data_IF_779323193532
#
_entry.id   IF_779323193532
#
_cell.length_a   1.000
_cell.length_b   1.000
_cell.length_c   1.000
_cell.angle_alpha   90.00
_cell.angle_beta   90.00
_cell.angle_gamma   90.00
#
_symmetry.space_group_name_H-M   'P 1'
#
loop_
_entity.id
_entity.type
_entity.pdbx_description
1 polymer ?
#
# COMPACT_ATOMS: atom_id res chain seq x y z
N UNK A 1 15.15 -4.58 17.35
CA UNK A 1 13.91 -3.57 18.48
C UNK A 1 12.88 -3.57 17.83
N UNK A 2 11.52 -3.81 18.06
CA UNK A 2 10.47 -3.84 17.15
C UNK A 2 9.61 -2.24 17.28
N UNK A 3 10.16 -1.13 15.77
CA UNK A 3 9.54 -0.64 16.21
C UNK A 3 8.13 0.11 15.94
N UNK A 4 7.76 -0.96 15.30
CA UNK A 4 6.16 -0.83 15.28
C UNK A 4 5.34 -2.20 15.40
N UNK A 5 4.92 -2.04 16.79
CA UNK A 5 3.66 -2.78 17.91
C UNK A 5 2.37 -3.06 16.66
N UNK A 6 2.23 -4.21 18.04
CA UNK A 6 0.83 -4.33 17.41
C UNK A 6 -0.27 -3.10 17.84
N UNK A 7 0.08 -2.89 18.76
CA UNK A 7 -0.72 -1.58 19.60
C UNK A 7 -0.65 -1.16 18.64
N UNK A 8 0.40 -0.25 18.24
CA UNK A 8 0.29 0.94 17.59
C UNK A 8 -0.83 0.60 15.94
N UNK A 9 -0.38 -0.52 15.90
CA UNK A 9 -1.32 -0.93 13.98
C UNK A 9 -2.85 -0.58 14.57
N UNK A 10 -3.16 -0.81 15.71
CA UNK A 10 -4.83 -0.82 16.25
C UNK A 10 -5.20 0.54 16.55
N UNK A 11 -4.35 1.47 16.57
CA UNK A 11 -4.41 3.07 16.69
C UNK A 11 -5.24 3.73 15.69
N UNK A 12 -6.20 4.78 16.10
CA UNK A 12 -6.39 5.84 14.97
C UNK A 12 -5.43 6.77 14.43
N UNK A 13 -5.45 7.32 13.70
CA UNK A 13 -4.62 8.40 12.82
C UNK A 13 -4.14 9.47 14.19
N UNK A 14 -4.88 9.78 14.64
CA UNK A 14 -5.21 10.83 16.22
C UNK A 14 -4.86 10.14 17.27
N UNK A 15 -4.33 9.24 17.32
CA UNK A 15 -3.88 8.62 18.70
C UNK A 15 -2.22 8.05 18.12
N UNK A 16 -1.89 7.72 17.01
CA UNK A 16 -0.37 7.97 16.61
C UNK A 16 -0.38 9.07 16.62
N UNK A 17 -0.71 10.41 16.14
CA UNK A 17 -0.39 11.80 16.26
C UNK A 17 -0.13 11.73 17.54
N UNK A 18 -0.68 11.66 18.39
CA UNK A 18 -0.49 12.09 20.25
C UNK A 18 0.70 11.16 20.52
N UNK A 19 0.48 9.99 19.91
CA UNK A 19 1.35 8.88 20.71
C UNK A 19 3.35 9.47 19.83
N UNK A 20 3.08 9.81 18.75
CA UNK A 20 4.32 10.31 18.46
C UNK A 20 4.77 11.93 18.98
N UNK A 21 3.89 12.93 19.11
CA UNK A 21 4.46 14.16 19.70
C UNK A 21 4.68 13.81 21.32
N UNK A 22 4.21 12.71 21.69
CA UNK A 22 4.76 12.24 23.32
C UNK A 22 6.54 11.91 22.84
N UNK A 23 6.62 10.94 21.61
CA UNK A 23 7.65 9.86 21.74
C UNK A 23 8.61 11.45 21.17
N UNK A 24 8.55 12.03 20.04
CA UNK A 24 9.64 12.45 19.46
C UNK A 24 9.55 14.02 20.05
N UNK A 25 8.57 14.83 20.95
CA UNK A 25 8.41 16.44 21.35
C UNK A 25 7.99 16.77 20.08
N UNK A 26 7.39 18.46 20.25
CA UNK A 26 6.80 19.29 19.70
C UNK A 26 7.44 19.66 18.46
N UNK A 27 7.25 20.27 16.92
CA UNK A 27 8.14 20.74 16.19
C UNK A 27 8.44 22.30 16.44
N UNK A 28 9.60 22.13 16.19
CA UNK A 28 9.64 24.01 16.95
C UNK A 28 8.82 25.41 16.69
N UNK A 29 8.89 25.01 15.24
CA UNK A 29 9.06 26.26 14.00
C UNK A 29 7.59 25.56 12.92
N UNK A 30 7.05 26.74 12.38
CA UNK A 30 5.95 26.16 11.04
C UNK A 30 7.05 25.76 10.17
N UNK A 31 6.84 24.64 9.02
CA UNK A 31 7.34 24.42 8.30
C UNK A 31 7.64 25.09 7.05
N UNK A 32 7.07 26.30 6.72
CA UNK A 32 7.06 26.80 5.68
C UNK A 32 7.82 28.42 6.52
N UNK A 33 8.45 29.30 6.02
CA UNK A 33 8.30 30.21 6.44
C UNK A 33 7.44 31.50 6.92
N UNK A 34 6.83 31.60 5.83
CA UNK A 34 5.77 32.62 5.56
C UNK A 34 4.58 31.41 4.67
N UNK A 35 2.96 32.48 4.39
CA UNK A 35 1.98 32.22 3.79
C UNK A 35 2.03 31.90 2.51
N UNK A 36 3.47 32.47 1.91
CA UNK A 36 3.63 32.38 0.37
C UNK A 36 4.52 30.73 0.05
N UNK A 37 4.52 30.02 1.54
CA UNK A 37 5.30 28.94 1.06
C UNK A 37 6.70 28.59 0.19
N UNK A 38 7.12 29.53 0.05
CA UNK A 38 8.42 29.54 -0.79
C UNK A 38 9.49 28.81 -0.52
N UNK A 39 9.58 28.70 1.13
CA UNK A 39 11.10 28.43 1.44
C UNK A 39 10.67 27.56 2.79
N UNK A 40 11.02 25.96 3.06
CA UNK A 40 11.09 25.36 3.89
C UNK A 40 11.86 25.78 5.15
N UNK A 41 10.97 25.76 6.36
CA UNK A 41 12.26 26.05 7.54
C UNK A 41 13.28 24.60 7.93
N UNK A 42 14.46 24.80 7.35
CA UNK A 42 15.45 23.69 7.57
C UNK A 42 16.19 23.39 9.30
N UNK A 43 15.76 24.72 10.13
CA UNK A 43 15.93 24.50 11.23
C UNK A 43 15.26 23.61 12.31
N UNK A 44 14.16 22.92 11.36
CA UNK A 44 13.21 22.11 11.99
C UNK A 44 13.98 20.50 11.30
N UNK A 45 14.46 20.71 10.66
CA UNK A 45 15.43 19.53 10.15
C UNK A 45 15.52 18.31 11.33
N UNK A 46 15.15 16.98 11.25
CA UNK A 46 16.17 16.10 12.39
C UNK A 46 16.63 14.62 11.39
N UNK A 47 16.64 14.80 10.11
CA UNK A 47 17.50 14.22 9.29
C UNK A 47 18.50 13.27 9.61
N UNK A 48 19.44 13.89 10.41
CA UNK A 48 20.49 13.56 11.15
C UNK A 48 20.04 11.76 12.42
N UNK A 49 18.68 12.27 12.84
CA UNK A 49 18.20 11.07 13.76
C UNK A 49 17.17 10.20 12.69
N UNK A 50 17.10 10.39 11.40
CA UNK A 50 16.53 9.46 10.71
C UNK A 50 15.26 10.05 10.85
N UNK A 51 14.97 10.85 11.10
CA UNK A 51 13.28 11.71 11.43
C UNK A 51 12.70 12.76 10.30
N UNK A 52 11.68 12.54 9.86
CA UNK A 52 11.22 13.45 8.95
C UNK A 52 10.08 14.06 9.52
N UNK A 53 9.36 15.21 8.66
CA UNK A 53 7.80 15.81 9.74
C UNK A 53 6.98 15.32 8.75
N UNK A 54 6.01 15.07 8.73
CA UNK A 54 4.52 14.56 8.81
C UNK A 54 3.49 15.70 9.12
N UNK A 55 2.63 15.93 8.15
CA UNK A 55 1.67 17.38 8.51
C UNK A 55 0.44 16.73 8.76
N UNK A 56 -0.18 17.02 10.04
CA UNK A 56 -0.98 16.71 10.82
C UNK A 56 -2.31 16.94 10.12
N UNK A 57 -2.60 17.94 9.00
CA UNK A 57 -3.77 18.30 8.62
C UNK A 57 -3.50 17.44 6.91
N UNK A 58 -2.79 16.61 7.06
CA UNK A 58 -2.72 16.15 5.58
C UNK A 58 -3.96 14.50 5.56
N UNK A 59 -4.98 14.61 6.54
CA UNK A 59 -5.71 13.66 6.48
C UNK A 59 -7.50 14.77 6.12
N UNK A 60 -6.81 16.27 5.88
CA UNK A 60 -8.21 16.65 5.19
C UNK A 60 -7.61 18.09 4.24
N UNK A 61 -6.12 17.58 3.81
CA UNK A 61 -5.37 18.40 2.18
C UNK A 61 -4.37 17.78 2.28
N UNK A 62 -4.01 17.37 0.97
CA UNK A 62 -3.49 15.97 0.35
C UNK A 62 -1.68 16.89 0.40
N UNK A 63 -0.40 16.07 0.05
CA UNK A 63 0.73 17.10 0.03
C UNK A 63 1.06 18.02 0.61
N UNK A 64 1.00 18.24 1.80
CA UNK A 64 1.31 19.96 2.31
C UNK A 64 2.35 20.18 2.20
N UNK A 65 3.29 18.85 2.59
CA UNK A 65 5.19 19.38 2.23
C UNK A 65 5.29 19.84 0.81
N UNK A 66 4.54 20.32 -0.34
CA UNK A 66 4.43 20.87 -1.69
C UNK A 66 3.59 22.06 -1.61
N UNK A 67 4.65 23.11 -2.17
CA UNK A 67 4.05 24.40 -1.82
C UNK A 67 3.11 24.26 -2.83
N UNK A 68 2.41 23.83 -4.42
CA UNK A 68 1.50 23.93 -5.10
C UNK A 68 -0.13 23.52 -4.21
N UNK A 69 0.62 22.46 -3.05
CA UNK A 69 -0.69 22.35 -2.79
C UNK A 69 -0.97 23.13 -0.77
N UNK A 70 0.25 23.31 -0.73
CA UNK A 70 0.27 23.78 0.75
C UNK A 70 -0.60 25.07 -0.08
N UNK A 71 -0.90 26.14 -0.32
CA UNK A 71 -1.34 27.31 -0.86
C UNK A 71 -2.64 27.13 -1.27
N UNK A 72 -3.23 25.63 -0.82
CA UNK A 72 -4.63 25.77 -1.54
C UNK A 72 -5.32 25.32 0.36
N UNK A 73 -4.58 25.12 1.69
CA UNK A 73 -5.03 25.13 2.50
C UNK A 73 -4.71 26.64 3.74
N UNK A 74 -5.41 26.79 4.89
CA UNK A 74 -4.99 27.64 5.43
C UNK A 74 -4.05 27.19 6.34
N UNK A 75 -3.23 28.22 6.00
CA UNK A 75 -1.21 28.48 6.87
C UNK A 75 -1.05 27.70 8.14
N UNK A 76 -2.56 27.86 9.03
CA UNK A 76 -2.59 27.01 9.88
C UNK A 76 -1.95 25.70 10.05
N UNK A 77 -2.16 24.92 9.04
CA UNK A 77 -1.99 23.40 8.75
C UNK A 77 -0.38 23.47 8.57
N UNK A 78 0.16 24.08 8.31
CA UNK A 78 1.78 24.82 8.08
C UNK A 78 2.38 24.84 9.80
N UNK A 79 1.61 25.32 10.67
CA UNK A 79 2.09 25.71 12.02
C UNK A 79 2.44 24.37 12.79
N UNK A 80 3.77 25.20 13.65
CA UNK A 80 4.21 24.18 14.24
C UNK A 80 3.97 22.86 15.39
N UNK A 81 2.71 23.64 15.45
CA UNK A 81 1.48 22.83 16.30
C UNK A 81 0.66 21.68 15.88
N UNK A 82 0.63 22.02 14.48
CA UNK A 82 0.09 20.97 13.42
C UNK A 82 1.07 20.24 12.73
N UNK A 83 2.48 19.85 13.44
CA UNK A 83 3.18 18.73 12.45
C UNK A 83 3.97 18.33 13.55
N UNK A 84 4.27 16.72 13.17
CA UNK A 84 4.65 15.68 14.32
C UNK A 84 6.13 15.27 13.38
N UNK A 85 7.06 14.76 14.33
CA UNK A 85 8.42 14.40 14.03
C UNK A 85 7.81 12.42 13.81
N UNK A 86 8.32 11.57 13.00
CA UNK A 86 8.21 10.52 12.79
C UNK A 86 9.48 9.94 11.92
N UNK A 87 9.74 8.61 12.31
CA UNK A 87 10.91 7.69 11.34
C UNK A 87 9.53 7.66 9.96
N UNK A 88 10.47 6.98 8.88
CA UNK A 88 9.61 6.66 7.77
C UNK A 88 8.86 5.15 8.12
N UNK A 89 8.86 4.17 8.87
CA UNK A 89 7.59 3.28 9.00
C UNK A 89 6.78 4.21 9.87
N UNK A 90 6.79 4.90 10.79
CA UNK A 90 5.60 5.12 11.51
C UNK A 90 4.81 6.35 10.48
N UNK A 91 5.59 7.47 9.36
CA UNK A 91 5.28 7.93 8.42
C UNK A 91 4.21 7.35 7.18
N UNK A 92 4.46 6.13 7.28
CA UNK A 92 3.94 5.25 6.51
C UNK A 92 2.81 4.37 6.94
N UNK A 93 2.45 4.44 8.40
CA UNK A 93 1.56 4.04 8.91
C UNK A 93 0.43 5.43 8.87
N UNK A 94 0.97 6.30 9.21
CA UNK A 94 0.14 7.46 9.51
C UNK A 94 -1.14 7.88 8.03
N UNK A 95 -0.22 7.38 6.94
CA UNK A 95 -0.59 7.36 5.14
C UNK A 95 -1.72 6.53 5.43
N UNK A 96 -1.26 5.43 6.03
CA UNK A 96 -2.07 3.90 5.74
C UNK A 96 -3.56 4.57 6.67
N UNK A 97 -3.58 5.23 7.65
CA UNK A 97 -4.53 5.28 9.07
C UNK A 97 -5.30 6.63 8.02
N UNK A 98 -4.89 7.57 7.79
CA UNK A 98 -5.41 8.70 6.92
C UNK A 98 -6.24 7.83 5.76
N UNK A 99 -5.97 7.07 4.84
CA UNK A 99 -7.01 6.31 3.99
C UNK A 99 -7.74 5.57 4.20
N UNK A 100 -7.45 4.83 4.97
CA UNK A 100 -8.42 3.94 5.55
C UNK A 100 -9.50 4.32 6.51
N UNK A 101 -9.59 6.12 7.00
CA UNK A 101 -9.96 6.35 7.75
C UNK A 101 -11.00 7.40 6.63
N UNK A 102 -10.28 7.82 5.89
CA UNK A 102 -11.15 8.32 4.38
C UNK A 102 -11.76 7.49 3.72
N UNK A 103 -11.89 6.21 3.51
CA UNK A 103 -12.79 5.65 2.47
C UNK A 103 -13.47 5.33 3.43
N UNK A 104 -13.19 4.83 4.38
CA UNK A 104 -14.82 4.32 5.56
C UNK A 104 -15.76 5.77 5.90
N UNK A 105 -15.84 6.99 5.43
CA UNK A 105 -15.90 7.89 5.85
C UNK A 105 -17.04 8.47 4.21
N UNK A 106 -15.64 8.08 2.72
CA UNK A 106 -16.31 8.45 1.35
C UNK A 106 -17.15 7.60 0.59
N UNK A 107 -16.88 6.43 1.68
CA UNK A 107 -17.39 4.98 0.25
C UNK A 107 -19.32 5.25 1.05
N UNK A 108 -19.35 5.55 2.05
CA UNK A 108 -20.85 6.14 2.85
C UNK A 108 -21.59 6.88 2.08
N UNK A 109 -21.14 7.56 1.46
CA UNK A 109 -21.11 8.93 0.36
C UNK A 109 -21.33 8.66 -1.28
N UNK A 110 -20.68 7.47 -1.43
CA UNK A 110 -20.85 6.98 -2.80
C UNK A 110 -19.61 7.34 -3.57
N UNK A 111 -18.05 8.18 -2.94
CA UNK A 111 -17.17 8.99 -3.51
C UNK A 111 -16.23 7.77 -2.88
N UNK A 112 -14.56 8.36 -3.91
CA UNK A 112 -14.01 7.44 -3.64
C UNK A 112 -13.02 8.39 -3.22
N UNK A 113 -12.12 7.52 -2.49
CA UNK A 113 -11.03 8.00 -1.38
C UNK A 113 -9.74 8.67 -2.40
N UNK A 114 -8.95 9.56 -1.73
CA UNK A 114 -7.85 10.18 -2.35
C UNK A 114 -6.72 10.65 -1.40
N UNK A 115 -6.84 10.97 -0.18
CA UNK A 115 -5.73 11.20 0.73
C UNK A 115 -5.45 9.79 1.02
N UNK A 116 -3.79 10.32 1.64
CA UNK A 116 -3.01 8.87 2.12
C UNK A 116 -2.48 8.22 1.01
N UNK A 117 -3.23 7.57 -0.19
CA UNK A 117 -2.65 7.18 -1.35
C UNK A 117 -1.50 7.40 -1.57
N UNK A 118 -1.58 8.61 -2.49
CA UNK A 118 0.14 8.82 -3.06
C UNK A 118 1.72 8.86 -1.82
N UNK A 119 0.92 8.98 -0.49
CA UNK A 119 1.94 9.09 0.36
C UNK A 119 2.05 7.49 0.66
N UNK A 120 1.01 6.61 0.68
CA UNK A 120 1.80 5.25 0.43
C UNK A 120 2.71 5.10 -0.31
N UNK A 121 2.21 5.18 -1.18
CA UNK A 121 3.16 4.85 -2.76
C UNK A 121 3.88 4.99 -2.92
N UNK A 122 4.49 6.71 -2.58
CA UNK A 122 5.80 7.28 -2.49
C UNK A 122 6.81 6.41 -0.99
N UNK A 123 6.10 6.40 -0.06
CA UNK A 123 7.04 5.58 1.16
C UNK A 123 7.27 4.05 0.81
N UNK A 124 6.21 3.42 0.36
CA UNK A 124 6.67 1.52 0.12
C UNK A 124 7.66 1.83 -0.53
N UNK A 125 7.83 2.89 -2.21
CA UNK A 125 8.62 2.95 -2.91
C UNK A 125 10.51 2.88 -2.37
N UNK A 126 10.19 4.00 -2.00
CA UNK A 126 11.43 4.35 -0.69
C UNK A 126 11.86 3.37 0.20
N UNK A 127 10.70 2.71 0.91
CA UNK A 127 11.26 1.81 2.24
C UNK A 127 12.14 0.28 1.29
N UNK A 128 10.88 0.39 0.06
CA UNK A 128 11.49 -0.87 -0.50
C UNK A 128 13.32 -0.93 -1.26
N UNK A 129 13.64 0.44 -1.40
CA UNK A 129 14.95 0.94 -1.86
C UNK A 129 15.57 0.33 -0.54
N UNK A 130 15.41 1.46 0.49
CA UNK A 130 15.73 0.96 1.92
C UNK A 130 15.93 -0.90 2.65
N UNK A 131 15.53 -1.75 1.77
CA UNK A 131 15.65 -2.71 2.26
C UNK A 131 16.41 -4.27 1.04
N UNK A 132 16.41 -2.93 0.07
CA UNK A 132 17.17 -3.71 -1.21
C UNK A 132 18.80 -3.53 -1.63
N UNK A 133 18.90 -1.69 -1.71
CA UNK A 133 20.56 -1.34 -1.42
C UNK A 133 20.84 -1.24 0.04
N UNK A 134 22.56 -1.64 0.09
CA UNK A 134 23.29 -1.83 1.34
C UNK A 134 23.57 -0.21 1.37
N UNK A 135 23.92 0.46 1.15
CA UNK A 135 24.05 1.98 1.42
C UNK A 135 23.34 3.09 0.98
N UNK A 136 23.21 4.23 1.93
CA UNK A 136 23.26 5.41 0.45
C UNK A 136 24.63 6.25 1.01
N UNK A 137 24.96 7.24 -0.20
CA UNK A 137 25.82 8.36 0.50
C UNK A 137 25.35 9.84 0.46
N UNK A 138 24.00 10.06 0.70
CA UNK A 138 23.20 10.95 0.91
C UNK A 138 22.40 10.87 2.35
N UNK A 139 21.86 11.76 2.61
CA UNK A 139 20.59 11.94 4.05
C UNK A 139 19.47 10.75 4.42
N UNK A 140 19.33 10.13 2.72
CA UNK A 140 18.36 8.92 3.19
C UNK A 140 19.55 7.35 4.13
N UNK A 141 20.59 7.53 3.93
CA UNK A 141 21.25 6.73 5.06
C UNK A 141 21.06 6.52 6.41
N UNK A 142 20.65 7.97 7.08
CA UNK A 142 20.00 8.06 8.58
C UNK A 142 18.71 7.19 8.35
N UNK A 143 17.83 7.40 7.57
CA UNK A 143 16.25 6.87 7.42
C UNK A 143 16.50 5.23 7.18
N UNK A 144 17.11 4.97 6.27
CA UNK A 144 17.99 3.11 6.09
C UNK A 144 17.86 2.65 7.74
N UNK A 145 18.91 3.32 8.30
CA UNK A 145 19.36 2.70 9.25
C UNK A 145 19.00 2.75 10.96
N UNK A 146 17.98 3.35 10.59
CA UNK A 146 16.71 3.29 11.67
C UNK A 146 15.72 2.27 11.28
N UNK A 147 15.71 1.48 9.97
CA UNK A 147 14.50 0.43 9.99
C UNK A 147 15.61 -0.53 9.45
N UNK A 148 17.00 -0.91 9.52
CA UNK A 148 18.03 -1.84 8.55
C UNK A 148 17.08 -3.29 9.23
N UNK A 149 16.79 -3.11 10.44
CA UNK A 149 16.62 -4.70 10.73
C UNK A 149 15.45 -4.55 11.03
N UNK A 150 14.35 -4.10 10.98
CA UNK A 150 12.77 -4.20 10.91
C UNK A 150 11.84 -4.29 9.85
N UNK A 151 12.42 -5.35 8.80
CA UNK A 151 11.75 -5.70 7.81
C UNK A 151 10.45 -6.46 8.07
N UNK A 152 10.61 -7.00 9.30
CA UNK A 152 8.89 -7.67 9.62
C UNK A 152 7.83 -6.53 10.17
N UNK A 153 8.55 -5.21 10.61
CA UNK A 153 7.71 -4.38 11.09
C UNK A 153 7.35 -3.53 9.94
N UNK A 154 7.79 -3.43 8.96
CA UNK A 154 7.63 -2.92 7.39
C UNK A 154 6.16 -3.92 6.92
N UNK A 155 6.92 -4.86 6.74
CA UNK A 155 5.21 -6.26 6.31
C UNK A 155 4.35 -6.18 7.09
N UNK A 156 4.46 -5.96 8.39
CA UNK A 156 3.32 -5.59 9.14
C UNK A 156 2.12 -4.62 8.92
N UNK A 157 3.16 -3.45 8.75
CA UNK A 157 2.11 -2.27 7.96
C UNK A 157 1.80 -2.71 6.84
N UNK A 158 2.22 -2.84 5.76
CA UNK A 158 1.64 -3.14 4.67
C UNK A 158 0.68 -3.96 5.07
N UNK A 159 0.78 -5.45 5.72
CA UNK A 159 -0.65 -6.51 5.98
C UNK A 159 -1.37 -5.47 6.86
N UNK A 160 -1.09 -4.59 7.35
CA UNK A 160 -2.72 -3.64 7.89
C UNK A 160 -3.22 -2.75 6.88
N UNK A 161 -2.70 -2.82 6.16
CA UNK A 161 -3.49 -2.44 4.73
C UNK A 161 -3.73 -2.90 3.70
N UNK A 162 -3.28 -3.80 3.32
CA UNK A 162 -3.49 -5.29 2.72
C UNK A 162 -5.14 -6.19 3.32
N UNK A 163 -4.66 -5.91 4.55
CA UNK A 163 -6.38 -6.36 5.76
C UNK A 163 -7.39 -5.63 4.93
N UNK A 164 -7.01 -4.37 5.17
CA UNK A 164 -8.19 -3.62 5.39
C UNK A 164 -8.84 -3.54 3.51
N UNK A 165 -7.94 -3.39 2.60
CA UNK A 165 -7.99 -3.44 1.18
C UNK A 165 -9.17 -4.73 0.86
N UNK A 166 -8.54 -5.97 1.75
CA UNK A 166 -9.13 -7.34 1.18
C UNK A 166 -10.58 -6.76 1.76
N UNK A 167 -10.71 -6.56 2.83
CA UNK A 167 -12.51 -6.16 3.19
C UNK A 167 -13.43 -4.63 2.25
N UNK A 168 -12.65 -4.00 2.38
CA UNK A 168 -13.26 -2.82 1.88
C UNK A 168 -13.43 -2.77 0.04
N UNK A 169 -11.96 -3.35 -0.75
CA UNK A 169 -11.84 -3.00 -1.82
C UNK A 169 -11.11 -4.08 -2.32
N UNK A 170 -12.12 -5.28 -2.21
CA UNK A 170 -10.96 -7.15 -3.02
C UNK A 170 -10.56 -7.12 -4.03
N UNK A 171 -11.33 -6.28 -4.87
CA UNK A 171 -10.73 -6.62 -6.16
C UNK A 171 -9.56 -5.55 -6.39
N UNK A 172 -8.93 -5.12 -6.10
CA UNK A 172 -7.89 -3.93 -5.86
C UNK A 172 -6.64 -4.88 -4.87
N UNK A 173 -6.89 -5.98 -4.58
CA UNK A 173 -6.01 -6.33 -3.55
C UNK A 173 -4.82 -7.29 -4.01
N UNK A 174 -5.00 -7.64 -5.38
CA UNK A 174 -3.36 -7.95 -5.85
C UNK A 174 -2.42 -6.74 -6.21
N UNK A 175 -3.29 -5.49 -6.97
CA UNK A 175 -2.43 -4.46 -7.30
C UNK A 175 -1.87 -3.91 -6.57
N UNK A 176 -2.55 -3.90 -5.94
CA UNK A 176 -1.90 -3.08 -4.77
C UNK A 176 -0.88 -4.07 -3.99
N UNK A 177 -1.23 -5.07 -3.35
CA UNK A 177 0.62 -5.72 -3.27
C UNK A 177 1.49 -5.53 -4.64
N UNK A 178 1.33 -5.55 -5.67
CA UNK A 178 2.22 -5.33 -6.26
C UNK A 178 2.63 -3.82 -6.69
N UNK A 179 1.99 -2.68 -6.08
CA UNK A 179 1.91 -1.10 -6.12
C UNK A 179 2.61 -0.90 -5.36
N UNK A 180 2.61 -1.48 -3.91
CA UNK A 180 3.59 -1.71 -2.33
C UNK A 180 4.64 -2.32 -2.58
N UNK A 181 4.67 -3.51 -3.35
CA UNK A 181 6.43 -3.62 -3.91
C UNK A 181 7.05 -3.14 -4.56
N UNK A 182 6.60 -2.35 -5.41
CA UNK A 182 7.90 -1.32 -6.47
C UNK A 182 8.59 -0.89 -5.84
N UNK A 183 9.77 -0.56 -6.71
CA UNK A 183 11.33 0.73 -6.11
C UNK A 183 10.46 2.12 -6.46
N UNK A 184 11.83 2.75 -6.31
CA UNK A 184 11.39 4.58 -6.72
C UNK A 184 11.36 4.04 -8.32
N UNK A 185 12.71 3.24 -9.01
CA UNK A 185 12.63 2.45 -10.56
C UNK A 185 11.34 1.82 -11.03
N UNK A 186 10.67 1.86 -10.57
CA UNK A 186 9.18 1.05 -10.47
C UNK A 186 9.57 -0.39 -10.60
N UNK A 187 10.45 -0.95 -10.33
CA UNK A 187 11.15 -2.51 -10.88
C UNK A 187 10.40 -3.13 -9.62
N UNK A 188 10.12 -4.09 -9.34
CA UNK A 188 9.75 -4.98 -8.22
C UNK A 188 11.00 -5.49 -7.09
N UNK A 189 10.33 -5.21 -5.53
CA UNK A 189 11.09 -6.17 -4.57
C UNK A 189 10.63 -7.23 -4.36
N UNK A 190 11.12 -8.17 -5.27
CA UNK A 190 11.08 -9.97 -5.00
C UNK A 190 10.75 -10.29 -3.39
N UNK A 191 11.64 -9.50 -2.67
CA UNK A 191 11.92 -10.19 -1.55
C UNK A 191 10.19 -9.66 -0.52
N UNK A 192 9.83 -8.13 -1.09
CA UNK A 192 8.55 -7.67 -0.40
C UNK A 192 7.24 -8.30 -0.59
N UNK A 193 7.10 -8.44 -2.17
CA UNK A 193 5.98 -9.09 -3.30
C UNK A 193 6.09 -10.69 -2.41
N UNK A 194 6.99 -11.54 -2.29
CA UNK A 194 6.97 -12.95 -2.06
C UNK A 194 6.40 -12.81 -0.41
N UNK A 195 6.29 -11.76 0.43
CA UNK A 195 6.86 -11.78 2.04
C UNK A 195 4.87 -11.71 1.99
N UNK A 196 4.86 -10.39 1.35
CA UNK A 196 3.04 -10.34 1.14
C UNK A 196 2.19 -10.58 1.09
N UNK A 197 2.29 -11.50 -0.66
CA UNK A 197 1.78 -12.42 -1.02
C UNK A 197 1.77 -13.92 -0.14
N UNK A 198 2.70 -14.50 0.44
CA UNK A 198 2.81 -15.16 1.33
C UNK A 198 1.72 -15.41 2.35
N UNK A 199 2.06 -14.25 3.19
CA UNK A 199 0.82 -13.72 4.42
C UNK A 199 -0.38 -13.48 4.03
N UNK A 200 -1.01 -12.83 2.33
CA UNK A 200 -2.39 -12.80 1.95
C UNK A 200 -2.39 -13.39 1.51
N UNK A 201 -2.09 -15.17 1.47
CA UNK A 201 -2.96 -16.50 1.35
C UNK A 201 -4.23 -16.55 1.57
N UNK A 202 -4.71 -16.22 3.27
CA UNK A 202 -5.88 -16.40 4.15
C UNK A 202 -6.37 -15.30 2.77
N UNK A 203 -6.43 -14.28 2.79
CA UNK A 203 -7.26 -12.82 2.18
C UNK A 203 -7.93 -13.50 1.16
N UNK A 204 -6.67 -14.10 0.32
CA UNK A 204 -7.23 -14.59 -0.97
C UNK A 204 -8.67 -15.47 -0.82
N UNK A 205 -8.32 -16.20 0.18
CA UNK A 205 -9.56 -17.75 -0.31
C UNK A 205 -10.44 -16.91 0.77
N UNK A 206 -10.69 -16.57 1.42
CA UNK A 206 -12.04 -15.20 2.24
C UNK A 206 -12.85 -14.83 1.00
N UNK A 207 -12.04 -13.76 0.06
CA UNK A 207 -12.67 -13.25 -0.91
C UNK A 207 -12.98 -14.49 -1.92
N UNK A 208 -12.55 -15.53 -2.27
CA UNK A 208 -12.94 -16.14 -3.09
C UNK A 208 -14.43 -16.84 -2.64
N UNK A 209 -14.33 -17.52 -1.24
CA UNK A 209 -15.37 -17.78 -0.33
C UNK A 209 -16.51 -17.07 -0.55
N UNK A 210 -16.48 -15.52 -0.67
CA UNK A 210 -17.46 -14.93 -0.59
C UNK A 210 -18.17 -14.66 -1.48
N UNK A 211 -17.06 -14.70 -2.76
CA UNK A 211 -17.88 -14.29 -4.06
C UNK A 211 -18.34 -15.43 -4.59
N UNK A 212 -17.95 -16.79 -4.35
CA UNK A 212 -18.74 -17.86 -4.33
C UNK A 212 -20.37 -17.74 -3.99
N UNK A 213 -20.66 -17.01 -3.02
CA UNK A 213 -21.61 -16.95 -2.21
C UNK A 213 -22.79 -15.75 -2.16
N UNK A 214 -21.64 -14.93 -3.41
CA UNK A 214 -22.51 -13.44 -3.69
C UNK A 214 -22.29 -13.37 -5.63
N UNK A 215 -22.91 -13.56 -6.48
CA UNK A 215 -23.07 -13.29 -7.66
C UNK A 215 -23.09 -12.08 -7.54
N UNK A 216 -22.48 -10.60 -8.45
CA UNK A 216 -22.51 -9.34 -8.27
C UNK A 216 -21.04 -8.67 -8.02
N UNK A 217 -20.39 -8.23 -8.60
CA UNK A 217 -20.70 -6.48 -8.94
C UNK A 217 -18.67 -5.90 -9.50
N UNK A 218 -18.93 -5.75 -10.65
CA UNK A 218 -17.99 -4.52 -11.63
C UNK A 218 -16.48 -4.64 -12.07
N UNK A 219 -15.85 -5.17 -12.87
CA UNK A 219 -14.82 -4.84 -13.87
C UNK A 219 -13.21 -4.75 -12.88
N UNK A 220 -12.12 -4.96 -13.78
CA UNK A 220 -10.84 -4.94 -14.52
C UNK A 220 -10.38 -5.54 -15.67
N UNK A 221 -9.83 -5.49 -16.41
CA UNK A 221 -9.47 -5.65 -18.07
C UNK A 221 -7.80 -5.48 -18.11
N UNK A 222 -6.94 -6.31 -17.83
CA UNK A 222 -6.82 -6.74 -19.22
C UNK A 222 -5.46 -7.86 -19.01
N UNK A 223 -5.74 -9.00 -19.94
CA UNK A 223 -4.80 -10.89 -19.65
C UNK A 223 -3.82 -10.85 -20.51
N UNK A 224 -3.49 -11.93 -20.59
CA UNK A 224 -3.33 -13.15 -21.98
C UNK A 224 -5.04 -13.25 -21.87
N UNK A 225 -5.50 -13.14 -23.21
CA UNK A 225 -6.53 -13.33 -23.32
C UNK A 225 -6.73 -14.59 -23.39
N UNK A 226 -7.81 -15.52 -22.88
CA UNK A 226 -8.33 -16.83 -23.05
C UNK A 226 -9.67 -16.62 -23.31
N UNK A 227 -10.21 -17.57 -24.11
CA UNK A 227 -11.49 -17.97 -24.74
C UNK A 227 -11.98 -18.98 -23.91
N UNK A 228 -12.98 -19.15 -24.29
CA UNK A 228 -14.18 -20.77 -24.12
C UNK A 228 -13.39 -21.28 -24.87
N UNK A 229 -13.15 -22.54 -24.77
CA UNK A 229 -12.37 -23.70 -25.81
C UNK A 229 -10.56 -23.98 -25.55
N UNK A 230 -10.25 -22.64 -24.80
CA UNK A 230 -8.77 -23.09 -25.13
C UNK A 230 -8.17 -23.44 -23.92
N UNK A 231 -6.71 -24.32 -24.56
CA UNK A 231 -6.44 -25.12 -23.40
C UNK A 231 -5.04 -24.49 -22.63
N UNK A 232 -5.36 -24.40 -20.87
CA UNK A 232 -3.80 -23.60 -20.22
C UNK A 232 -3.64 -25.11 -19.56
N UNK A 233 -2.23 -24.52 -18.99
CA UNK A 233 -1.80 -25.28 -18.20
C UNK A 233 -1.36 -24.95 -17.00
N UNK A 234 -1.70 -25.53 -15.79
CA UNK A 234 -1.51 -24.80 -14.06
C UNK A 234 -0.56 -25.95 -13.58
N UNK A 235 0.42 -25.46 -12.67
CA UNK A 235 1.57 -26.00 -12.51
C UNK A 235 0.93 -27.40 -11.62
N UNK A 236 0.16 -26.76 -10.62
CA UNK A 236 -0.80 -27.17 -9.49
C UNK A 236 -1.56 -28.52 -10.06
N UNK A 237 -2.66 -27.61 -11.51
CA UNK A 237 -3.69 -28.84 -11.62
C UNK A 237 -3.72 -29.51 -12.94
N UNK A 238 -2.70 -29.18 -13.72
CA UNK A 238 -1.97 -30.01 -14.79
C UNK A 238 -3.09 -29.23 -16.37
N UNK A 239 -3.00 -29.75 -16.92
CA UNK A 239 -3.70 -29.50 -18.13
C UNK A 239 -5.21 -29.15 -18.13
N UNK A 240 -5.70 -28.18 -18.07
CA UNK A 240 -7.10 -27.83 -18.58
C UNK A 240 -7.99 -26.91 -19.11
N UNK A 241 -9.14 -27.56 -19.94
CA UNK A 241 -9.83 -26.38 -20.97
C UNK A 241 -10.77 -25.41 -20.49
N UNK A 242 -10.95 -23.90 -20.72
CA UNK A 242 -11.61 -22.77 -20.79
C UNK A 242 -13.03 -23.51 -20.35
N UNK A 243 -14.06 -23.46 -19.55
CA UNK A 243 -15.14 -23.80 -19.81
C UNK A 243 -15.92 -22.59 -19.67
N UNK A 244 -15.77 -21.81 -18.87
CA UNK A 244 -16.55 -20.39 -18.70
C UNK A 244 -15.77 -19.50 -18.07
N UNK A 245 -15.83 -18.24 -18.63
CA UNK A 245 -15.07 -16.82 -18.27
C UNK A 245 -16.08 -15.82 -17.60
N UNK A 246 -16.04 -16.14 -16.54
CA UNK A 246 -16.63 -15.20 -15.66
C UNK A 246 -15.89 -13.42 -15.95
N UNK A 247 -17.16 -12.54 -15.25
CA UNK A 247 -16.54 -11.22 -15.32
C UNK A 247 -15.16 -11.62 -13.96
N UNK A 248 -14.47 -10.28 -13.82
CA UNK A 248 -13.57 -10.07 -13.40
C UNK A 248 -11.95 -11.05 -13.73
N UNK A 249 -11.86 -11.30 -14.97
CA UNK A 249 -11.38 -12.57 -15.30
C UNK A 249 -10.82 -13.92 -14.76
N UNK A 250 -12.28 -13.85 -13.73
CA UNK A 250 -12.33 -15.77 -13.36
C UNK A 250 -12.45 -16.17 -14.58
N UNK A 251 -11.51 -17.56 -14.89
CA UNK A 251 -11.33 -18.55 -15.98
C UNK A 251 -11.87 -19.82 -14.92
N UNK A 252 -12.98 -20.55 -15.22
CA UNK A 252 -13.31 -21.91 -14.52
C UNK A 252 -12.35 -23.21 -15.83
N UNK A 253 -11.61 -23.75 -15.57
CA UNK A 253 -11.14 -24.94 -15.79
C UNK A 253 -11.34 -26.00 -15.63
N UNK A 254 -12.04 -26.90 -16.40
CA UNK A 254 -11.73 -28.20 -16.04
C UNK A 254 -10.46 -28.61 -16.85
N UNK A 255 -9.92 -29.12 -15.61
CA UNK A 255 -8.08 -30.11 -15.65
C UNK A 255 -8.99 -31.36 -15.65
N UNK A 256 -8.05 -32.05 -16.20
CA UNK A 256 -7.99 -33.36 -16.74
C UNK A 256 -8.31 -34.39 -15.10
N UNK A 257 -7.31 -34.02 -14.16
CA UNK A 257 -6.72 -34.94 -13.06
C UNK A 257 -7.74 -34.45 -12.15
N UNK A 258 -8.28 -33.11 -11.82
CA UNK A 258 -8.79 -32.70 -10.34
C UNK A 258 -10.29 -31.62 -11.09
N UNK A 259 -10.78 -31.91 -11.74
CA UNK A 259 -12.10 -31.78 -12.50
C UNK A 259 -12.10 -29.74 -12.63
N UNK A 260 -12.80 -29.30 -12.34
CA UNK A 260 -13.33 -27.87 -12.70
C UNK A 260 -12.61 -27.23 -11.08
N UNK A 261 -12.06 -26.51 -11.71
CA UNK A 261 -11.35 -25.19 -10.87
C UNK A 261 -12.12 -23.58 -11.24
N UNK A 262 -12.11 -22.76 -10.23
CA UNK A 262 -12.38 -21.50 -10.33
C UNK A 262 -10.97 -21.02 -10.41
N UNK A 263 -10.35 -20.00 -11.57
CA UNK A 263 -8.90 -20.14 -11.68
C UNK A 263 -8.57 -18.08 -11.97
N UNK A 264 -8.30 -17.13 -10.96
CA UNK A 264 -8.31 -15.92 -11.30
C UNK A 264 -7.37 -15.75 -12.16
N UNK A 265 -7.83 -15.27 -13.08
CA UNK A 265 -7.37 -14.29 -14.53
C UNK A 265 -6.54 -13.87 -14.29
N UNK A 266 -5.25 -14.00 -14.97
CA UNK A 266 -3.75 -12.74 -14.45
C UNK A 266 -3.11 -13.49 -13.57
N UNK A 267 -3.44 -14.30 -12.54
CA UNK A 267 -3.34 -14.41 -11.18
C UNK A 267 -3.11 -15.86 -10.92
N UNK A 268 -3.64 -17.03 -11.82
CA UNK A 268 -3.97 -18.18 -11.49
C UNK A 268 -2.58 -19.27 -12.23
N UNK A 269 -1.54 -18.29 -12.80
CA UNK A 269 -0.35 -19.09 -13.30
C UNK A 269 -0.74 -20.02 -14.43
N UNK A 270 -1.92 -19.85 -14.84
CA UNK A 270 -2.39 -20.67 -15.57
C UNK A 270 -2.10 -19.82 -17.47
N UNK A 271 -1.36 -21.02 -18.32
CA UNK A 271 -0.57 -20.49 -19.50
C UNK A 271 -1.33 -21.39 -20.45
N UNK A 272 -1.78 -20.75 -21.45
CA UNK A 272 -1.81 -20.49 -23.09
C UNK A 272 -1.39 -21.71 -23.61
N UNK A 273 -1.69 -23.04 -23.90
CA UNK A 273 -1.15 -23.65 -24.60
C UNK A 273 -1.51 -24.09 -25.98
N UNK A 274 -0.18 -23.11 -26.50
CA UNK A 274 -0.53 -22.82 -28.29
C UNK A 274 -0.82 -24.13 -28.93
N UNK A 275 -1.81 -24.79 -30.07
CA UNK A 275 -1.80 -26.19 -30.83
C UNK A 275 -0.88 -26.19 -31.19
N UNK A 276 0.07 -27.22 -31.10
CA UNK A 276 1.34 -27.83 -32.42
C UNK A 276 0.86 -27.72 -33.78
N UNK A 277 1.43 -26.77 -34.23
CA UNK A 277 1.22 -26.93 -35.57
C UNK A 277 1.57 -28.07 -36.06
#
# INVERSE_FOLDING_TARGET
MKIITSELLEMSYDQLVKYYLKKYGKVKYDFFHTPTCVSVQKKNSRTKEGLQIHHIDEDKYPNLSQKEFALNCPFECQKANRLVYVNILEHLLLHIKIYQEEALRKIKKGQQPSLGKPGIRYLSKQINDYFSISSFNNWHENMASIIRNNFDDYIDVLMSYLTFISKVFPNYLFGVIEDSSKKTDNTLNDKVKKSLMSKSKNLFIMIAEKNNSQETLGNAIENENFDIGDKGFHETFGQGIVKEIQKYSIIKVEFEKVGEKAIIGGYGYLKKIEPKK
#
